data_IF_513129340404
#
_entry.id   IF_513129340404
#
_cell.length_a   1.000
_cell.length_b   1.000
_cell.length_c   1.000
_cell.angle_alpha   90.00
_cell.angle_beta   90.00
_cell.angle_gamma   90.00
#
_symmetry.space_group_name_H-M   'P 1'
#
loop_
_entity.id
_entity.type
_entity.pdbx_description
1 polymer ?
#
# COMPACT_ATOMS: atom_id res chain seq x y z
N UNK A 1 14.63 7.35 -16.01
CA UNK A 1 15.00 8.13 -15.83
C UNK A 1 15.53 8.63 -14.37
N UNK A 2 16.51 8.81 -13.90
CA UNK A 2 16.62 9.47 -12.14
C UNK A 2 15.69 9.82 -11.93
N UNK A 3 15.03 11.11 -12.29
CA UNK A 3 14.02 11.98 -11.98
C UNK A 3 12.72 10.81 -11.49
N UNK A 4 12.39 9.92 -12.22
CA UNK A 4 11.18 9.03 -11.83
C UNK A 4 11.50 8.30 -10.13
N UNK A 5 12.48 8.13 -10.46
CA UNK A 5 13.13 7.04 -9.12
C UNK A 5 13.32 7.80 -7.68
N UNK A 6 13.44 9.22 -7.61
CA UNK A 6 13.59 9.91 -7.08
C UNK A 6 12.52 10.54 -6.26
N UNK A 7 11.21 10.89 -7.25
CA UNK A 7 9.81 11.24 -6.35
C UNK A 7 9.04 9.60 -6.19
N UNK A 8 9.59 8.20 -7.26
CA UNK A 8 8.65 7.14 -6.65
C UNK A 8 8.37 6.68 -4.73
N UNK A 9 7.74 6.49 -4.67
CA UNK A 9 6.92 5.54 -3.32
C UNK A 9 7.44 3.98 -3.48
N UNK A 10 6.74 3.63 -4.54
CA UNK A 10 7.51 1.99 -4.90
C UNK A 10 7.61 2.11 -5.65
N UNK A 11 9.14 1.86 -6.63
CA UNK A 11 9.51 1.65 -8.03
C UNK A 11 10.42 0.50 -7.76
N UNK A 12 10.23 -0.26 -9.23
CA UNK A 12 10.95 -2.00 -9.46
C UNK A 12 11.75 -1.33 -10.60
N UNK A 13 13.08 -1.80 -10.58
CA UNK A 13 14.08 -1.42 -12.00
C UNK A 13 13.79 -2.92 -12.88
N UNK A 14 13.68 -2.69 -14.37
CA UNK A 14 13.47 -3.46 -14.76
C UNK A 14 14.40 -4.52 -15.27
N UNK A 15 15.51 -4.02 -14.90
CA UNK A 15 16.90 -4.67 -14.95
C UNK A 15 17.41 -5.71 -13.62
N UNK A 16 16.90 -4.72 -12.58
CA UNK A 16 17.19 -5.52 -11.22
C UNK A 16 18.25 -4.89 -9.95
N UNK A 17 19.14 -4.24 -11.09
CA UNK A 17 20.25 -3.59 -10.43
C UNK A 17 19.54 -2.68 -8.93
N UNK A 18 18.48 -1.97 -8.75
CA UNK A 18 18.37 -1.00 -8.01
C UNK A 18 16.40 -1.22 -7.94
N UNK A 19 15.82 -0.86 -6.95
CA UNK A 19 14.66 -0.83 -6.50
C UNK A 19 14.29 -0.40 -5.13
N UNK A 20 13.02 0.32 -5.06
CA UNK A 20 13.03 1.51 -3.97
C UNK A 20 11.42 1.17 -3.44
N UNK A 21 11.12 1.18 -1.56
CA UNK A 21 9.84 0.97 -1.74
C UNK A 21 9.83 1.82 -0.29
N UNK A 22 9.18 2.43 -0.17
CA UNK A 22 8.74 3.56 0.93
C UNK A 22 7.30 3.60 1.77
N UNK A 23 7.62 2.50 2.78
CA UNK A 23 6.62 1.49 3.02
C UNK A 23 5.82 2.61 4.60
N UNK A 24 4.75 3.06 4.63
CA UNK A 24 3.93 3.65 5.86
C UNK A 24 3.37 3.02 7.00
N UNK A 25 3.81 2.34 8.05
CA UNK A 25 3.72 1.67 9.23
C UNK A 25 1.68 2.28 9.35
N UNK A 26 0.98 1.75 9.55
CA UNK A 26 -0.35 1.77 9.97
C UNK A 26 -0.43 0.75 11.27
N UNK A 27 -0.26 1.23 12.65
CA UNK A 27 0.10 0.56 14.18
C UNK A 27 -1.55 -0.30 13.80
N UNK A 28 -1.32 -1.24 14.46
CA UNK A 28 -2.62 -2.38 15.46
C UNK A 28 -3.47 -2.35 14.07
N UNK A 29 -3.23 -2.73 12.81
CA UNK A 29 -3.93 -2.60 11.76
C UNK A 29 -3.65 -4.01 10.48
N UNK A 30 -4.69 -4.73 10.02
CA UNK A 30 -4.20 -5.21 9.18
C UNK A 30 -5.15 -5.68 8.08
N UNK A 31 -4.61 -5.75 6.88
CA UNK A 31 -5.64 -5.70 5.66
C UNK A 31 -5.78 -7.37 4.93
N UNK A 32 -7.70 -7.57 5.37
CA UNK A 32 -7.87 -8.98 5.22
C UNK A 32 -8.47 -9.57 3.62
N UNK A 33 -6.65 -9.62 3.19
CA UNK A 33 -7.36 -10.36 1.39
C UNK A 33 -6.27 -11.34 1.17
N UNK A 34 -5.90 -11.89 -0.23
CA UNK A 34 -5.57 -13.65 -0.02
C UNK A 34 -3.98 -12.88 -0.27
N UNK A 35 -3.07 -13.08 0.59
CA UNK A 35 -1.69 -13.42 0.40
C UNK A 35 -0.74 -14.13 -0.65
N UNK A 36 0.12 -13.59 -1.16
CA UNK A 36 0.92 -13.71 -2.24
C UNK A 36 1.37 -14.71 -1.70
N UNK A 37 2.23 -14.87 -0.55
CA UNK A 37 3.03 -15.34 0.25
C UNK A 37 3.26 -14.75 1.39
N UNK A 38 3.57 -16.08 2.84
CA UNK A 38 4.09 -15.89 4.03
C UNK A 38 5.28 -16.23 4.27
N UNK A 39 5.92 -15.43 5.18
CA UNK A 39 7.59 -15.64 5.70
C UNK A 39 8.06 -15.38 7.07
N UNK A 40 8.82 -16.15 7.64
CA UNK A 40 9.21 -15.85 8.93
C UNK A 40 10.54 -14.59 8.78
N UNK A 41 10.23 -13.16 9.10
CA UNK A 41 11.92 -12.40 9.12
C UNK A 41 12.01 -11.82 10.31
N UNK A 42 13.29 -11.30 10.26
CA UNK A 42 14.03 -10.70 11.71
C UNK A 42 13.70 -9.25 11.66
N UNK A 43 13.31 -8.30 11.09
CA UNK A 43 12.38 -7.06 11.04
C UNK A 43 11.72 -6.63 9.76
N UNK A 44 11.43 -5.46 9.66
CA UNK A 44 10.65 -4.34 8.96
C UNK A 44 11.26 -4.57 7.77
N UNK A 45 12.38 -3.89 7.48
CA UNK A 45 13.50 -4.45 6.09
C UNK A 45 13.36 -5.69 5.44
N UNK A 46 13.45 -6.74 6.00
CA UNK A 46 13.51 -7.56 5.53
C UNK A 46 12.15 -7.94 4.73
N UNK A 47 11.19 -7.95 5.50
CA UNK A 47 9.93 -7.75 4.74
C UNK A 47 9.32 -7.14 3.62
N UNK A 48 9.86 -5.28 3.89
CA UNK A 48 9.87 -4.78 2.63
C UNK A 48 10.63 -5.74 1.75
N UNK A 49 12.19 -6.01 1.80
CA UNK A 49 12.79 -6.46 0.69
C UNK A 49 12.17 -7.78 0.02
N UNK A 50 11.45 -8.27 0.80
CA UNK A 50 10.56 -9.47 0.17
C UNK A 50 9.47 -8.65 -1.05
N UNK A 51 8.69 -7.73 -0.08
CA UNK A 51 7.92 -6.72 -0.72
C UNK A 51 8.45 -6.60 -2.38
N UNK A 52 9.73 -5.82 -2.07
CA UNK A 52 10.03 -4.98 -3.18
C UNK A 52 10.37 -5.76 -4.27
N UNK A 53 11.05 -7.11 -4.52
CA UNK A 53 11.30 -8.48 -4.63
C UNK A 53 10.33 -8.83 -5.36
N UNK A 54 9.10 -9.10 -5.29
CA UNK A 54 8.20 -9.89 -5.25
C UNK A 54 7.41 -8.83 -6.66
N UNK A 55 7.60 -9.04 -7.73
CA UNK A 55 6.59 -7.80 -8.78
C UNK A 55 5.22 -7.36 -8.65
N UNK A 56 4.34 -8.74 -7.75
CA UNK A 56 2.94 -8.61 -7.78
C UNK A 56 2.83 -7.71 -6.27
N UNK A 57 3.68 -8.12 -5.36
CA UNK A 57 3.58 -7.08 -4.34
C UNK A 57 3.20 -5.53 -4.50
N UNK A 58 1.97 -5.04 -3.34
CA UNK A 58 1.74 -3.40 -3.28
C UNK A 58 1.83 -3.32 -1.23
N UNK A 59 1.42 -4.24 -0.65
CA UNK A 59 1.56 -3.51 0.72
C UNK A 59 1.98 -5.27 1.10
N UNK A 60 2.14 -5.03 2.59
CA UNK A 60 2.43 -6.24 3.31
C UNK A 60 1.55 -6.12 4.58
N UNK A 61 1.25 -7.01 5.60
CA UNK A 61 0.89 -7.14 6.88
C UNK A 61 2.25 -7.85 7.71
N UNK A 62 2.55 -7.63 8.86
CA UNK A 62 3.41 -7.99 9.91
C UNK A 62 3.25 -7.87 10.86
N UNK A 63 3.35 -9.55 11.36
CA UNK A 63 2.93 -9.34 13.44
C UNK A 63 3.90 -8.05 14.08
N UNK A 64 2.72 -7.72 15.39
CA UNK A 64 2.94 -6.46 15.89
C UNK A 64 4.10 -7.15 16.99
N UNK A 65 3.91 -8.61 17.32
CA UNK A 65 5.04 -9.29 18.75
C UNK A 65 5.62 -10.57 17.43
N UNK A 66 7.05 -10.90 17.45
CA UNK A 66 7.62 -11.57 17.14
C UNK A 66 7.59 -13.70 17.74
N UNK A 67 7.63 -13.75 17.04
CA UNK A 67 7.57 -15.26 17.88
C UNK A 67 9.20 -16.22 18.84
N UNK A 68 8.68 -17.06 19.28
CA UNK A 68 9.68 -17.26 20.51
C UNK A 68 10.82 -17.52 20.09
N UNK A 69 11.67 -17.38 18.87
CA UNK A 69 13.00 -17.75 18.16
C UNK A 69 12.93 -15.78 17.89
N UNK A 70 12.35 -14.95 17.71
CA UNK A 70 12.41 -13.45 17.51
C UNK A 70 12.17 -13.22 16.40
N UNK A 71 11.30 -13.77 15.51
CA UNK A 71 10.99 -13.63 14.31
C UNK A 71 9.73 -13.34 13.96
N UNK A 72 9.51 -12.23 13.03
CA UNK A 72 7.89 -12.06 13.11
C UNK A 72 7.47 -12.31 12.10
N UNK A 73 6.25 -12.58 12.11
CA UNK A 73 5.25 -13.07 10.40
C UNK A 73 5.12 -11.95 9.62
N UNK A 74 6.06 -12.48 8.27
CA UNK A 74 5.49 -10.67 7.37
C UNK A 74 4.38 -11.95 6.51
N UNK A 75 3.45 -11.22 5.61
CA UNK A 75 2.57 -11.53 4.44
C UNK A 75 2.33 -10.77 3.48
N UNK A 76 2.60 -11.10 2.36
CA UNK A 76 2.72 -9.92 1.50
C UNK A 76 1.99 -9.67 0.40
N UNK A 77 1.33 -8.70 -0.08
CA UNK A 77 -0.42 -8.61 -0.61
C UNK A 77 -0.36 -8.22 -1.83
N UNK A 78 -1.26 -8.66 -2.89
CA UNK A 78 -1.45 -8.25 -4.18
C UNK A 78 -1.91 -6.59 -4.19
N UNK A 79 -2.29 -6.16 -3.27
CA UNK A 79 -2.78 -4.86 -3.48
C UNK A 79 -2.68 -4.11 -2.04
N UNK A 80 -3.19 -3.00 -1.57
CA UNK A 80 -2.94 -2.47 -0.55
C UNK A 80 -4.30 -1.57 0.21
N UNK A 81 -4.20 -0.81 1.24
CA UNK A 81 -5.38 -0.06 1.80
C UNK A 81 -6.08 0.95 1.29
N UNK A 82 -5.83 1.37 -0.11
CA UNK A 82 -6.64 2.40 -0.45
C UNK A 82 -7.57 1.99 -1.47
N UNK A 83 -7.14 0.73 -1.86
CA UNK A 83 -7.74 -0.10 -3.05
C UNK A 83 -8.83 -1.73 -2.60
N UNK A 84 -8.13 -1.32 -1.16
CA UNK A 84 -9.10 -2.56 -0.41
C UNK A 84 -9.86 -2.28 1.13
N UNK A 85 -9.71 -0.62 1.14
CA UNK A 85 -10.22 -0.09 2.27
C UNK A 85 -11.59 -1.00 3.23
N UNK A 86 -12.47 -1.42 2.26
CA UNK A 86 -13.74 -2.17 3.43
C UNK A 86 -12.83 -3.59 3.73
N UNK A 87 -12.12 -4.03 3.75
CA UNK A 87 -10.74 -4.99 4.58
C UNK A 87 -9.89 -4.52 4.93
N UNK A 88 -9.84 -3.12 5.07
CA UNK A 88 -8.95 -2.75 6.20
C UNK A 88 -9.50 -2.41 7.40
N UNK A 89 -8.93 -2.86 8.63
CA UNK A 89 -9.45 -3.10 9.64
C UNK A 89 -8.55 -2.70 11.11
N UNK A 90 -8.85 -2.66 12.53
CA UNK A 90 -8.29 -2.92 13.28
C UNK A 90 -7.63 -3.91 13.50
N UNK A 91 -6.57 -4.61 14.19
CA UNK A 91 -6.08 -5.70 14.65
C UNK A 91 -5.01 -5.52 15.81
N UNK A 92 -5.35 -6.50 16.59
CA UNK A 92 -4.37 -5.91 17.81
C UNK A 92 -2.78 -6.73 17.38
N UNK A 93 -3.02 -7.76 16.71
CA UNK A 93 -1.57 -8.81 16.60
C UNK A 93 -0.90 -8.25 15.18
N UNK A 94 -1.31 -7.40 14.84
CA UNK A 94 -0.41 -6.90 13.00
C UNK A 94 -0.32 -5.68 12.97
N UNK A 95 0.63 -5.23 12.22
CA UNK A 95 0.48 -4.00 11.79
C UNK A 95 0.39 -4.51 10.15
N UNK A 96 -0.23 -2.96 9.54
CA UNK A 96 -0.21 -2.80 8.02
C UNK A 96 0.66 -2.23 7.80
N UNK A 97 1.43 -2.31 6.46
CA UNK A 97 2.49 -1.39 5.67
C UNK A 97 2.22 -1.26 4.05
N UNK A 98 1.39 -0.25 3.64
CA UNK A 98 1.16 0.15 2.24
C UNK A 98 2.44 1.52 1.87
N UNK A 99 3.10 1.81 0.87
CA UNK A 99 3.33 2.76 0.37
C UNK A 99 2.84 4.00 0.46
N UNK A 100 3.56 5.20 0.48
CA UNK A 100 3.49 6.28 0.82
C UNK A 100 2.71 6.62 -0.37
N UNK A 101 1.41 7.34 -0.36
CA UNK A 101 0.45 8.05 -1.02
C UNK A 101 0.10 9.54 -0.64
N UNK A 102 0.05 10.62 -1.64
CA UNK A 102 -1.64 11.37 -1.47
C UNK A 102 -2.74 11.27 -0.97
N UNK A 103 -3.42 9.65 -1.77
CA UNK A 103 -4.25 8.83 -0.77
C UNK A 103 -4.55 8.86 0.56
N UNK A 104 -3.19 9.58 1.45
CA UNK A 104 -3.29 9.41 2.83
C UNK A 104 -4.17 10.93 3.78
N UNK A 105 -4.56 11.67 2.62
CA UNK A 105 -4.91 13.06 2.46
C UNK A 105 -6.39 12.42 2.26
N UNK A 106 -7.37 12.06 2.41
CA UNK A 106 -8.54 11.54 1.71
C UNK A 106 -8.99 12.41 0.72
N UNK A 107 -8.08 12.51 -0.49
CA UNK A 107 -8.17 13.79 -1.62
C UNK A 107 -9.73 13.11 -2.09
N UNK A 108 -10.31 11.95 -2.65
CA UNK A 108 -11.60 12.49 -3.42
C UNK A 108 -12.50 12.14 -2.12
N UNK A 109 -13.31 13.36 -3.05
CA UNK A 109 -14.83 13.42 -2.05
C UNK A 109 -16.09 12.67 -2.44
N UNK A 110 -17.27 12.99 -1.60
CA UNK A 110 -18.47 11.76 -2.24
C UNK A 110 -18.38 10.64 -2.07
N UNK A 111 -17.43 10.04 -1.41
CA UNK A 111 -16.98 8.46 -1.45
C UNK A 111 -16.15 8.15 -2.64
N UNK A 112 -15.83 8.50 -3.21
CA UNK A 112 -15.09 8.05 -4.55
C UNK A 112 -13.70 7.30 -3.75
N UNK A 113 -13.44 6.39 -4.55
CA UNK A 113 -11.85 5.03 -4.24
C UNK A 113 -10.85 6.20 -4.74
N UNK A 114 -10.01 6.45 -3.78
CA UNK A 114 -8.57 6.83 -3.76
C UNK A 114 -7.51 5.61 -5.09
N UNK A 115 -6.82 5.57 -5.89
CA UNK A 115 -6.49 5.39 -6.55
C UNK A 115 -4.78 5.44 -6.76
N UNK A 116 -3.88 5.03 -6.18
CA UNK A 116 -1.95 5.54 -6.07
C UNK A 116 -1.86 5.36 -7.27
N UNK A 117 -0.87 5.84 -7.52
CA UNK A 117 0.31 5.65 -9.08
C UNK A 117 1.62 5.80 -7.96
N UNK A 118 1.98 4.79 -7.69
CA UNK A 118 3.54 4.50 -6.61
C UNK A 118 4.57 4.95 -7.12
N UNK A 119 5.05 4.83 -8.53
CA UNK A 119 5.70 5.33 -9.48
C UNK A 119 6.31 6.74 -9.95
N UNK A 120 4.77 6.83 -9.89
CA UNK A 120 4.81 8.97 -9.99
C UNK A 120 4.43 9.59 -8.84
N UNK A 121 4.11 8.86 -7.41
CA UNK A 121 3.73 9.34 -6.26
C UNK A 121 2.61 10.79 -6.33
N UNK A 122 1.59 9.64 -6.94
CA UNK A 122 0.67 10.87 -7.73
C UNK A 122 -0.98 9.82 -7.14
N UNK A 123 -2.00 9.80 -7.79
CA UNK A 123 -3.08 9.50 -7.43
C UNK A 123 -4.15 9.68 -8.68
N UNK A 124 -5.33 9.13 -8.72
CA UNK A 124 -6.59 9.27 -9.66
C UNK A 124 -7.44 9.34 -8.51
N UNK A 125 -8.75 9.39 -8.46
CA UNK A 125 -10.48 8.94 -8.04
C UNK A 125 -11.10 8.67 -9.08
N UNK A 126 -11.91 7.91 -8.17
CA UNK A 126 -12.94 6.77 -9.12
C UNK A 126 -13.93 6.97 -8.04
N UNK A 127 -14.47 7.70 -9.15
CA UNK A 127 -15.86 8.57 -8.72
C UNK A 127 -17.16 7.44 -8.76
N UNK A 128 -18.00 7.74 -7.48
CA UNK A 128 -18.96 6.38 -7.53
C UNK A 128 -19.91 7.64 -8.66
N UNK A 129 -21.24 6.96 -9.26
CA UNK A 129 -22.29 7.43 -9.80
C UNK A 129 -22.81 8.75 -9.70
N UNK A 130 -22.72 8.91 -10.22
CA UNK A 130 -23.22 11.45 -9.80
C UNK A 130 -22.48 12.01 -9.80
N UNK A 131 -21.53 11.72 -9.57
CA UNK A 131 -20.04 12.45 -9.51
C UNK A 131 -18.91 12.39 -10.31
N UNK A 132 -18.39 13.39 -10.50
CA UNK A 132 -17.33 13.74 -11.27
C UNK A 132 -16.07 14.98 -11.18
N UNK A 133 -15.59 15.08 -11.74
CA UNK A 133 -14.49 16.11 -11.05
C UNK A 133 -12.82 15.50 -10.82
N UNK A 134 -11.87 15.87 -10.37
CA UNK A 134 -10.66 15.63 -10.17
C UNK A 134 -10.69 14.74 -8.71
N UNK A 135 -11.66 15.46 -8.10
CA UNK A 135 -11.60 14.92 -6.61
C UNK A 135 -12.92 14.51 -6.42
N UNK A 136 -13.64 13.99 -7.33
CA UNK A 136 -15.16 14.16 -7.34
C UNK A 136 -16.13 14.94 -6.63
N UNK A 137 -16.26 16.58 -6.97
CA UNK A 137 -16.30 17.37 -5.95
C UNK A 137 -17.87 17.45 -6.92
N UNK A 138 -17.92 17.74 -8.18
CA UNK A 138 -19.26 17.81 -8.60
C UNK A 138 -19.47 16.40 -8.50
N UNK A 139 -20.73 16.35 -8.95
CA UNK A 139 -21.46 16.48 -10.66
C UNK A 139 -23.05 16.75 -10.90
N UNK A 140 -23.64 17.03 -9.90
CA UNK A 140 -24.90 17.27 -9.99
C UNK A 140 -25.83 18.46 -11.59
N UNK A 141 -25.79 17.94 -12.12
CA UNK A 141 -26.59 18.36 -13.69
C UNK A 141 -27.54 17.21 -13.84
N UNK A 142 -29.36 18.42 -14.03
CA UNK A 142 -30.55 18.10 -13.78
C UNK A 142 -30.92 17.24 -14.87
#
# INVERSE_FOLDING_TARGET
TMRAMEDSSLYRNPTGDFSVGEFQRNPFHYLWVTKLTSSMVADQLDCTFLCVGEPKCYSFNMAAYPDSKGLYLCELLATDKYRATNKFHANATFHHYSPSSPCESDPCKNGGDCVPDYEMNSYRCHCKLGFCGTHCEDCERR
#
